data_IF_540141061429
#
_entry.id   IF_540141061429
#
_cell.length_a   1.000
_cell.length_b   1.000
_cell.length_c   1.000
_cell.angle_alpha   90.00
_cell.angle_beta   90.00
_cell.angle_gamma   90.00
#
_symmetry.space_group_name_H-M   'P 1'
#
loop_
_entity.id
_entity.type
_entity.pdbx_description
1 polymer ?
#
# COMPACT_ATOMS: atom_id res chain seq x y z
N UNK A 1 0.05 -9.17 25.61
CA UNK A 1 0.68 -10.33 24.67
C UNK A 1 1.57 -9.52 24.09
N UNK A 2 2.97 -10.52 23.28
CA UNK A 2 3.74 -9.99 22.49
C UNK A 2 3.16 -10.41 21.19
N UNK A 3 2.58 -9.23 20.37
CA UNK A 3 2.33 -9.58 18.92
C UNK A 3 3.16 -10.22 18.09
N UNK A 4 3.25 -11.55 17.92
CA UNK A 4 4.21 -11.99 16.90
C UNK A 4 4.17 -11.53 15.45
N UNK A 5 5.10 -10.39 15.12
CA UNK A 5 4.55 -10.45 13.65
C UNK A 5 4.99 -11.50 12.70
N UNK A 6 4.70 -11.93 11.52
CA UNK A 6 4.65 -13.06 10.84
C UNK A 6 5.94 -12.79 9.97
N UNK A 7 7.16 -13.85 10.01
CA UNK A 7 8.31 -13.65 9.65
C UNK A 7 8.28 -13.13 8.34
N UNK A 8 7.30 -13.12 7.42
CA UNK A 8 7.27 -12.51 5.78
C UNK A 8 7.18 -11.29 5.82
N UNK A 9 6.49 -10.41 6.81
CA UNK A 9 6.64 -9.30 7.75
C UNK A 9 7.70 -8.58 7.76
N UNK A 10 8.84 -9.11 8.03
CA UNK A 10 9.65 -8.34 9.03
C UNK A 10 11.12 -8.17 7.60
N UNK A 11 11.30 -6.70 7.59
CA UNK A 11 12.28 -6.67 6.61
C UNK A 11 13.20 -5.31 7.22
N UNK A 12 14.51 -5.45 6.09
CA UNK A 12 15.40 -4.39 6.52
C UNK A 12 14.78 -3.12 5.33
N UNK A 13 15.15 -2.10 5.71
CA UNK A 13 14.80 -1.21 4.57
C UNK A 13 15.11 -1.10 3.26
N UNK A 14 16.34 -2.04 3.52
CA UNK A 14 17.10 -1.90 2.17
C UNK A 14 16.57 -3.25 1.48
N UNK A 15 16.09 -4.10 1.80
CA UNK A 15 15.19 -4.73 1.18
C UNK A 15 13.50 -4.36 0.89
N UNK A 16 13.17 -3.39 1.46
CA UNK A 16 11.95 -3.35 0.86
C UNK A 16 12.68 -2.11 -0.47
N UNK A 17 13.21 -1.62 -0.28
CA UNK A 17 13.87 -0.49 -1.64
C UNK A 17 14.45 -1.43 -2.99
N UNK A 18 14.82 -2.45 -2.54
CA UNK A 18 15.53 -3.21 -3.63
C UNK A 18 14.51 -4.20 -4.16
N UNK A 19 13.22 -4.45 -3.60
CA UNK A 19 11.95 -5.01 -3.74
C UNK A 19 11.09 -4.12 -4.86
N UNK A 20 11.15 -2.80 -4.68
CA UNK A 20 10.30 -1.69 -4.89
C UNK A 20 10.95 -1.35 -5.93
N UNK A 21 12.09 -1.10 -6.28
CA UNK A 21 13.21 -0.76 -6.99
C UNK A 21 12.76 -1.35 -8.30
N UNK A 22 13.36 -3.20 -7.77
CA UNK A 22 12.96 -3.83 -9.40
C UNK A 22 11.60 -3.94 -9.82
N UNK A 23 10.79 -3.62 -9.25
CA UNK A 23 9.33 -3.45 -9.44
C UNK A 23 8.50 -2.09 -10.48
N UNK A 24 9.68 -0.72 -10.41
CA UNK A 24 9.22 0.17 -10.61
C UNK A 24 9.40 -0.05 -12.53
N UNK A 25 8.34 0.47 -13.19
CA UNK A 25 8.32 0.55 -14.63
C UNK A 25 7.68 -0.97 -15.11
N UNK A 26 7.17 -2.17 -14.15
CA UNK A 26 6.60 -2.62 -14.19
C UNK A 26 5.12 -3.02 -14.48
N UNK A 27 3.81 -3.17 -15.08
CA UNK A 27 2.84 -3.48 -14.73
C UNK A 27 2.43 -4.70 -13.82
N UNK A 28 1.42 -4.24 -13.25
CA UNK A 28 1.11 -4.78 -12.22
C UNK A 28 1.16 -6.37 -12.16
N UNK A 29 0.24 -6.40 -13.58
CA UNK A 29 -0.11 -7.68 -13.83
C UNK A 29 1.43 -8.55 -14.39
N UNK A 30 2.90 -7.80 -14.61
CA UNK A 30 3.84 -8.50 -14.57
C UNK A 30 4.69 -8.70 -13.30
N UNK A 31 4.20 -8.18 -12.44
CA UNK A 31 4.67 -8.52 -11.15
C UNK A 31 3.91 -9.07 -9.88
N UNK A 32 2.95 -9.81 -10.46
CA UNK A 32 1.91 -10.55 -10.34
C UNK A 32 2.02 -12.23 -9.70
N UNK A 33 3.16 -12.19 -9.45
CA UNK A 33 3.83 -13.61 -8.83
C UNK A 33 2.33 -14.66 -8.58
N UNK A 34 1.51 -13.92 -7.50
CA UNK A 34 0.41 -14.76 -6.94
C UNK A 34 -0.84 -15.25 -7.61
N UNK A 35 -0.39 -14.86 -8.89
CA UNK A 35 -1.83 -14.67 -9.53
C UNK A 35 -3.01 -14.10 -9.44
N UNK A 36 -3.34 -12.72 -8.37
CA UNK A 36 -4.28 -12.33 -7.94
C UNK A 36 -5.42 -11.95 -8.78
N UNK A 37 -4.86 -11.60 -10.14
CA UNK A 37 -5.94 -11.00 -11.14
C UNK A 37 -6.69 -11.82 -11.61
N UNK A 38 -5.91 -13.60 -11.68
CA UNK A 38 -6.92 -14.68 -12.09
C UNK A 38 -7.60 -14.77 -10.99
N UNK A 39 -8.03 -14.66 -9.61
CA UNK A 39 -8.97 -14.78 -9.07
C UNK A 39 -9.95 -13.69 -9.05
N UNK A 40 -9.98 -12.85 -9.59
CA UNK A 40 -10.81 -11.63 -9.76
C UNK A 40 -11.03 -11.21 -10.88
N UNK A 41 -11.12 -12.11 -11.84
CA UNK A 41 -11.81 -12.03 -13.19
C UNK A 41 -13.38 -11.60 -12.97
N UNK A 42 -13.76 -10.32 -13.70
CA UNK A 42 -15.11 -9.90 -13.74
C UNK A 42 -14.99 -9.21 -13.29
N UNK A 43 -14.29 -8.45 -12.10
CA UNK A 43 -14.58 -7.20 -11.18
C UNK A 43 -13.62 -6.15 -11.99
N UNK A 44 -14.34 -5.14 -11.84
CA UNK A 44 -14.05 -3.71 -13.03
C UNK A 44 -13.02 -3.05 -11.99
N UNK A 45 -12.79 -3.05 -10.77
CA UNK A 45 -12.00 -2.99 -9.98
C UNK A 45 -10.56 -3.24 -9.60
N UNK A 46 -9.75 -2.16 -10.11
CA UNK A 46 -8.14 -2.36 -9.72
C UNK A 46 -7.62 -2.03 -8.17
N UNK A 47 -8.80 -1.08 -7.97
CA UNK A 47 -8.85 -0.79 -6.25
C UNK A 47 -8.83 -1.61 -5.40
N UNK A 48 -7.68 -2.13 -4.37
CA UNK A 48 -7.35 -3.48 -3.90
C UNK A 48 -6.69 -4.37 -4.33
N UNK A 49 -6.99 -4.76 -5.10
CA UNK A 49 -5.98 -5.79 -6.17
C UNK A 49 -4.31 -5.47 -5.73
N UNK A 50 -4.27 -3.93 -6.44
CA UNK A 50 -3.11 -3.42 -6.32
C UNK A 50 -2.17 -3.44 -5.35
N UNK A 51 -2.84 -3.14 -3.78
CA UNK A 51 -2.37 -2.85 -2.92
C UNK A 51 -1.87 -4.87 -2.56
N UNK A 52 -2.88 -5.87 -2.45
CA UNK A 52 -2.91 -7.27 -2.36
C UNK A 52 -1.20 -7.05 -3.36
N UNK A 53 -1.33 -7.21 -4.76
CA UNK A 53 -0.20 -7.63 -5.51
C UNK A 53 1.22 -6.74 -5.11
N UNK A 54 1.36 -5.75 -4.41
CA UNK A 54 2.80 -5.30 -3.85
C UNK A 54 2.64 -5.70 -2.77
N UNK A 55 1.80 -5.94 -1.81
CA UNK A 55 2.09 -6.71 -0.33
C UNK A 55 2.32 -8.31 -0.80
N UNK A 56 1.79 -8.96 -1.45
CA UNK A 56 1.80 -10.35 -1.63
C UNK A 56 2.57 -11.07 -2.50
N UNK A 57 2.74 -10.25 -4.00
CA UNK A 57 3.62 -10.67 -4.94
C UNK A 57 5.11 -9.76 -4.82
N UNK A 58 4.97 -8.30 -4.55
CA UNK A 58 6.42 -7.84 -4.55
C UNK A 58 7.25 -7.94 -3.12
N UNK A 59 6.40 -7.44 -2.41
CA UNK A 59 7.08 -7.75 -0.78
C UNK A 59 7.37 -9.32 -0.26
N UNK A 60 6.42 -10.23 -0.50
CA UNK A 60 6.06 -11.57 -0.78
C UNK A 60 5.66 -12.01 1.03
N UNK A 61 4.82 -11.00 0.84
CA UNK A 61 4.26 -11.15 2.57
C UNK A 61 3.11 -11.99 2.47
N UNK A 62 2.87 -12.88 3.54
CA UNK A 62 1.50 -13.94 3.64
C UNK A 62 0.30 -13.23 4.21
N UNK A 63 -0.71 -13.55 3.33
CA UNK A 63 -2.44 -12.70 3.65
C UNK A 63 -2.31 -12.52 5.06
N UNK A 64 -2.77 -11.69 6.09
CA UNK A 64 -3.02 -11.36 7.31
C UNK A 64 -4.20 -10.44 6.93
N UNK A 65 -5.00 -10.67 8.44
CA UNK A 65 -6.51 -9.83 8.57
C UNK A 65 -6.17 -9.19 9.82
N UNK A 66 -5.12 -9.05 10.19
CA UNK A 66 -4.77 -8.25 11.72
C UNK A 66 -4.81 -6.94 10.97
N UNK A 67 -5.09 -6.07 12.39
CA UNK A 67 -5.67 -4.60 12.35
C UNK A 67 -4.41 -3.97 12.60
N UNK A 68 -3.30 -4.59 12.51
CA UNK A 68 -1.80 -4.31 13.07
C UNK A 68 -1.30 -3.45 11.79
N UNK A 69 -0.44 -2.34 11.73
CA UNK A 69 0.36 -2.22 10.54
C UNK A 69 0.60 -3.29 10.07
N UNK A 70 0.99 -2.97 8.72
CA UNK A 70 1.80 -4.11 7.84
C UNK A 70 2.44 -4.80 7.56
N UNK A 71 4.26 -4.42 7.51
CA UNK A 71 5.26 -4.67 7.89
C UNK A 71 5.94 -4.07 8.97
N UNK A 72 7.10 -4.83 9.41
CA UNK A 72 8.21 -4.38 10.08
C UNK A 72 9.25 -3.88 9.90
N UNK A 73 9.82 -2.57 9.28
CA UNK A 73 11.06 -2.32 8.56
C UNK A 73 12.23 -1.54 9.35
N UNK A 74 13.09 -2.30 9.62
CA UNK A 74 14.05 -1.96 10.89
C UNK A 74 13.18 -1.87 11.84
N UNK A 75 12.82 -2.80 12.50
CA UNK A 75 12.21 -2.59 13.98
C UNK A 75 10.97 -1.80 13.88
N UNK A 76 10.79 -1.41 13.27
CA UNK A 76 9.62 -0.23 13.21
C UNK A 76 8.63 -0.47 12.29
N UNK A 77 6.98 -0.40 13.10
CA UNK A 77 5.84 -0.78 12.54
C UNK A 77 5.44 0.51 11.37
N UNK A 78 5.30 -0.27 10.39
CA UNK A 78 4.99 0.45 8.74
C UNK A 78 3.80 0.17 8.05
N UNK A 79 2.88 1.24 7.90
CA UNK A 79 1.81 0.48 7.20
C UNK A 79 2.31 0.85 5.79
N UNK A 80 1.63 -0.04 4.74
CA UNK A 80 1.71 0.34 3.39
C UNK A 80 0.37 0.40 3.17
N UNK A 81 0.42 1.54 1.80
CA UNK A 81 -0.34 2.45 0.80
C UNK A 81 -0.18 2.12 -0.36
N UNK A 82 -0.79 2.16 -1.16
CA UNK A 82 -1.04 1.94 -2.33
C UNK A 82 -2.20 2.84 -3.08
N UNK A 83 -1.36 3.86 -3.82
CA UNK A 83 -2.58 4.46 -4.67
C UNK A 83 -2.42 4.47 -6.42
N UNK A 84 -3.27 4.93 -7.07
CA UNK A 84 -2.93 5.18 -8.29
C UNK A 84 -3.27 6.63 -8.48
N UNK A 85 -2.12 7.31 -9.40
CA UNK A 85 -2.37 8.62 -9.77
C UNK A 85 -2.10 8.86 -11.41
N UNK A 86 -3.02 9.70 -11.30
CA UNK A 86 -3.68 10.32 -13.04
C UNK A 86 -3.18 11.70 -13.56
N UNK A 87 -3.03 12.13 -14.80
CA UNK A 87 -2.66 13.39 -15.00
C UNK A 87 -3.61 14.16 -14.14
N UNK A 88 -3.40 15.50 -14.03
CA UNK A 88 -4.53 16.38 -13.44
C UNK A 88 -5.40 16.87 -14.34
N UNK A 89 -6.68 16.86 -13.85
CA UNK A 89 -8.05 16.88 -14.42
C UNK A 89 -8.00 18.37 -15.35
N UNK A 90 -7.45 19.53 -14.36
CA UNK A 90 -7.18 20.82 -14.45
C UNK A 90 -6.09 21.17 -15.07
N UNK A 91 -6.20 21.67 -16.82
CA UNK A 91 -5.35 22.25 -17.80
C UNK A 91 -4.13 23.09 -16.71
N UNK A 92 -4.71 23.54 -16.10
CA UNK A 92 -3.76 24.76 -15.09
C UNK A 92 -3.40 24.16 -13.78
N UNK A 93 -3.30 22.89 -13.20
CA UNK A 93 -2.95 22.39 -12.14
C UNK A 93 -1.64 22.74 -11.99
N UNK A 94 -1.20 23.28 -10.67
CA UNK A 94 0.07 23.23 -10.18
C UNK A 94 0.84 22.02 -9.88
N UNK A 95 0.23 20.62 -10.34
CA UNK A 95 0.41 19.53 -9.38
C UNK A 95 0.93 18.59 -11.20
N UNK A 96 2.26 17.99 -11.32
CA UNK A 96 2.03 17.17 -12.26
C UNK A 96 1.35 15.92 -12.14
N UNK A 97 1.06 14.98 -11.07
CA UNK A 97 0.25 14.02 -10.94
C UNK A 97 -0.95 14.38 -9.11
N UNK A 98 -1.97 13.51 -9.78
CA UNK A 98 -3.08 14.12 -9.23
C UNK A 98 -3.39 12.18 -8.35
N UNK A 99 -3.93 11.90 -7.31
CA UNK A 99 -4.31 11.12 -6.52
C UNK A 99 -5.69 10.33 -7.32
N UNK A 100 -5.95 9.26 -7.96
CA UNK A 100 -7.10 8.98 -8.67
C UNK A 100 -8.09 8.81 -7.63
N UNK A 101 -8.31 8.62 -6.56
CA UNK A 101 -8.90 8.76 -5.53
C UNK A 101 -9.04 9.25 -4.25
N UNK A 102 -9.53 9.52 -3.06
CA UNK A 102 -9.19 9.80 -1.75
C UNK A 102 -8.82 8.55 -1.33
N UNK A 103 -7.10 8.69 -0.53
CA UNK A 103 -6.75 7.53 -0.18
C UNK A 103 -7.48 7.15 1.13
N UNK A 104 -7.68 6.08 1.65
CA UNK A 104 -8.51 6.10 3.40
C UNK A 104 -7.26 5.43 3.66
N UNK A 105 -6.65 6.67 4.82
CA UNK A 105 -5.55 6.08 6.08
C UNK A 105 -6.08 4.88 7.04
N UNK A 106 -6.98 5.20 7.15
CA UNK A 106 -7.96 3.99 8.67
C UNK A 106 -8.95 4.23 9.13
N UNK A 107 -10.09 3.12 8.87
CA UNK A 107 -11.12 3.50 9.90
C UNK A 107 -10.85 3.56 10.97
N UNK A 108 -11.66 4.54 11.44
CA UNK A 108 -12.08 5.71 12.66
C UNK A 108 -13.15 4.69 13.33
N UNK A 109 -13.03 4.47 14.63
CA UNK A 109 -14.23 4.07 15.87
C UNK A 109 -14.46 4.78 16.71
N UNK A 110 -15.60 5.97 16.52
CA UNK A 110 -15.76 7.01 17.43
C UNK A 110 -15.67 6.67 18.76
N UNK A 111 -16.26 5.51 19.05
CA UNK A 111 -16.60 5.04 20.44
C UNK A 111 -15.36 4.83 21.24
N UNK A 112 -14.07 4.25 20.41
CA UNK A 112 -12.85 3.81 20.47
C UNK A 112 -11.75 5.50 21.03
N UNK A 113 -12.08 5.83 19.79
CA UNK A 113 -10.72 7.13 19.35
C UNK A 113 -10.73 8.21 20.62
N UNK A 114 -12.28 8.51 20.76
CA UNK A 114 -12.40 9.47 22.12
C UNK A 114 -12.10 9.04 23.30
N UNK A 115 -12.00 7.69 23.64
CA UNK A 115 -11.49 7.39 25.04
C UNK A 115 -9.74 7.05 24.93
N UNK A 116 -9.32 7.59 23.52
CA UNK A 116 -7.59 6.96 23.38
C UNK A 116 -6.58 8.16 23.57
N UNK A 117 -5.75 8.43 24.05
CA UNK A 117 -4.55 9.53 23.74
C UNK A 117 -4.27 9.23 22.86
N UNK A 118 -4.23 10.61 21.98
CA UNK A 118 -3.31 10.99 20.34
C UNK A 118 -1.96 9.70 19.93
N UNK A 119 -0.97 9.62 20.72
CA UNK A 119 0.44 9.27 20.91
C UNK A 119 0.45 8.00 20.83
N UNK A 120 -0.40 7.35 21.78
CA UNK A 120 -1.13 5.84 22.25
C UNK A 120 -2.39 5.21 21.18
N UNK A 121 -2.89 5.68 20.59
CA UNK A 121 -4.37 5.47 19.39
C UNK A 121 -3.51 4.68 18.34
N UNK A 122 -4.40 3.79 18.01
CA UNK A 122 -4.59 2.87 16.57
C UNK A 122 -4.35 3.98 15.45
N UNK A 123 -5.10 4.95 15.81
CA UNK A 123 -5.12 6.03 14.53
C UNK A 123 -3.29 6.59 14.15
N UNK A 124 -2.80 7.08 15.79
CA UNK A 124 -1.40 7.42 14.93
C UNK A 124 -0.70 5.94 14.78
N UNK A 125 -0.25 4.71 15.74
CA UNK A 125 0.62 3.91 15.19
C UNK A 125 0.23 3.68 13.63
N UNK A 126 -0.55 3.53 12.70
CA UNK A 126 -0.81 3.72 11.70
C UNK A 126 -0.60 4.41 10.73
N UNK A 127 -0.28 6.15 11.12
CA UNK A 127 -0.30 7.31 10.74
C UNK A 127 1.74 7.61 10.69
N UNK A 128 2.18 7.18 11.97
CA UNK A 128 3.54 7.39 12.14
C UNK A 128 4.59 7.11 11.33
N UNK A 129 4.26 6.47 10.50
CA UNK A 129 5.24 5.72 9.77
C UNK A 129 4.45 4.69 8.27
N UNK A 130 4.52 5.20 7.48
CA UNK A 130 3.75 4.63 6.26
C UNK A 130 4.99 4.66 5.06
N UNK A 131 4.89 3.33 4.40
CA UNK A 131 5.06 3.31 3.01
C UNK A 131 4.56 3.33 2.27
N UNK A 132 4.35 4.33 0.83
CA UNK A 132 3.82 4.99 -0.12
C UNK A 132 4.20 4.29 -1.43
N UNK A 133 3.54 3.57 -2.38
CA UNK A 133 3.91 2.69 -3.13
C UNK A 133 2.39 3.11 -4.26
N UNK A 134 3.25 4.14 -5.02
CA UNK A 134 2.69 4.34 -6.45
C UNK A 134 2.24 4.07 -7.77
N UNK A 135 1.48 3.79 -8.68
CA UNK A 135 1.51 3.08 -10.13
C UNK A 135 0.40 4.07 -10.14
N UNK A 136 1.11 4.43 -12.27
CA UNK A 136 0.24 5.03 -12.95
C UNK A 136 -0.76 4.26 -13.45
N UNK A 137 -2.19 4.85 -13.15
CA UNK A 137 -3.31 4.63 -13.62
C UNK A 137 -3.52 5.10 -15.25
N UNK A 138 -3.79 4.23 -16.00
CA UNK A 138 -4.19 4.33 -17.12
C UNK A 138 -5.59 3.31 -17.44
N UNK A 139 -6.63 4.09 -17.95
CA UNK A 139 -7.66 2.93 -17.94
C UNK A 139 -7.45 2.16 -19.70
N UNK A 140 -7.93 1.04 -19.44
CA UNK A 140 -8.32 -0.11 -17.89
C UNK A 140 -7.08 -0.75 -18.03
N UNK A 141 -6.08 -0.98 -18.44
CA UNK A 141 -5.40 -2.40 -18.66
C UNK A 141 -3.94 -2.10 -18.20
N UNK A 142 -3.07 -0.65 -18.32
CA UNK A 142 -1.44 -0.56 -18.19
C UNK A 142 -1.23 0.03 -16.71
N UNK A 143 -1.53 -0.62 -15.90
CA UNK A 143 -1.22 0.60 -14.58
C UNK A 143 0.69 -0.09 -13.68
N UNK A 144 1.24 0.81 -14.17
CA UNK A 144 2.33 0.32 -14.16
C UNK A 144 2.70 1.06 -12.42
N UNK A 145 3.82 0.39 -11.94
CA UNK A 145 4.44 1.08 -10.60
C UNK A 145 5.38 2.12 -11.31
N UNK A 146 5.12 3.59 -10.67
CA UNK A 146 5.59 4.69 -11.25
C UNK A 146 6.64 5.04 -9.66
N UNK A 147 6.81 4.63 -8.52
CA UNK A 147 7.66 4.99 -7.66
C UNK A 147 7.04 4.55 -6.07
N UNK A 148 7.95 5.13 -5.28
CA UNK A 148 6.98 5.11 -3.87
C UNK A 148 7.69 5.47 -2.98
N UNK A 149 7.87 5.98 -1.73
CA UNK A 149 8.23 7.50 -0.64
C UNK A 149 7.58 6.41 0.57
N UNK A 150 8.94 7.05 1.57
CA UNK A 150 8.80 6.71 2.80
C UNK A 150 8.22 7.84 4.26
#
# INVERSE_FOLDING_TARGET
MSTTIEPSRIFTRQQVDDLLTAAINKTLLQVDKAKLFAHHEGRDKVKGIAGDIIEESVLGCKKDSKQEPDILVDGVLTELKTTGMIEPKKKDSPYVYECKEPVSITAVSIPVIVNEEFETSNFWHKLAHMLWVYYWYKSPVTVKLEGYSW
#
